data_IF_103853267147
#
_entry.id   IF_103853267147
#
_cell.length_a   1.000
_cell.length_b   1.000
_cell.length_c   1.000
_cell.angle_alpha   90.00
_cell.angle_beta   90.00
_cell.angle_gamma   90.00
#
_symmetry.space_group_name_H-M   'P 1'
#
loop_
_entity.id
_entity.type
_entity.pdbx_description
1 polymer ?
#
# COMPACT_ATOMS: atom_id res chain seq x y z
N UNK A 1 -25.42 -20.54 14.90
CA UNK A 1 -24.12 -20.57 15.49
C UNK A 1 -23.63 -22.13 16.06
N UNK A 2 -24.59 -22.86 16.46
CA UNK A 2 -24.25 -24.70 16.24
C UNK A 2 -24.04 -24.93 15.00
N UNK A 3 -24.68 -24.67 14.13
CA UNK A 3 -24.25 -25.03 12.31
C UNK A 3 -23.00 -24.36 12.31
N UNK A 4 -22.53 -22.98 12.29
CA UNK A 4 -21.28 -22.88 12.07
C UNK A 4 -20.32 -22.96 12.87
N UNK A 5 -20.30 -23.19 14.50
CA UNK A 5 -19.54 -24.53 14.76
C UNK A 5 -19.00 -25.43 13.89
N UNK A 6 -19.75 -26.56 14.09
CA UNK A 6 -20.23 -27.70 13.17
C UNK A 6 -19.27 -27.48 11.53
N UNK A 7 -19.21 -26.79 11.36
CA UNK A 7 -19.27 -26.39 9.75
C UNK A 7 -17.43 -25.68 9.71
N UNK A 8 -17.18 -25.36 10.81
CA UNK A 8 -15.56 -24.63 11.36
C UNK A 8 -15.17 -26.01 12.05
N UNK A 9 -15.67 -26.91 12.37
CA UNK A 9 -14.88 -28.16 12.91
C UNK A 9 -14.54 -27.58 14.54
N UNK A 10 -15.42 -26.51 15.06
CA UNK A 10 -15.14 -26.34 16.50
C UNK A 10 -16.13 -26.28 17.10
N UNK A 11 -15.88 -26.06 18.88
CA UNK A 11 -16.88 -26.73 20.01
C UNK A 11 -18.25 -25.21 19.73
N UNK A 12 -19.25 -24.77 19.94
CA UNK A 12 -19.72 -23.74 20.22
C UNK A 12 -19.28 -22.93 21.30
N UNK A 13 -18.56 -23.62 22.17
CA UNK A 13 -17.87 -22.75 23.58
C UNK A 13 -16.65 -21.95 22.85
N UNK A 14 -15.85 -22.43 22.21
CA UNK A 14 -14.48 -21.77 21.55
C UNK A 14 -15.28 -20.70 20.52
N UNK A 15 -16.27 -20.70 19.59
CA UNK A 15 -16.98 -20.21 18.66
C UNK A 15 -17.45 -18.48 19.68
N UNK A 16 -18.20 -19.03 20.88
CA UNK A 16 -18.82 -18.10 21.73
C UNK A 16 -16.84 -17.26 22.26
N UNK A 17 -16.41 -17.85 22.63
CA UNK A 17 -14.85 -17.07 23.14
C UNK A 17 -14.23 -16.45 21.99
N UNK A 18 -14.58 -17.00 20.45
CA UNK A 18 -13.31 -15.85 19.36
C UNK A 18 -14.43 -14.91 19.16
N UNK A 19 -15.90 -14.72 19.62
CA UNK A 19 -16.79 -13.54 19.48
C UNK A 19 -16.69 -13.04 20.61
N UNK A 20 -16.35 -12.90 21.65
CA UNK A 20 -15.79 -12.29 23.26
C UNK A 20 -15.00 -11.68 22.61
N UNK A 21 -13.92 -12.52 22.02
CA UNK A 21 -12.29 -11.88 22.06
C UNK A 21 -11.88 -10.68 20.57
N UNK A 22 -13.65 -10.78 19.82
CA UNK A 22 -13.75 -9.93 18.84
C UNK A 22 -13.36 -10.49 17.31
N UNK A 23 -12.69 -11.49 17.24
CA UNK A 23 -12.06 -12.25 15.87
C UNK A 23 -13.15 -12.79 15.33
N UNK A 24 -14.23 -12.50 15.40
CA UNK A 24 -15.43 -12.87 14.23
C UNK A 24 -16.56 -11.40 14.42
N UNK A 25 -16.66 -11.00 13.24
CA UNK A 25 -17.78 -9.88 13.10
C UNK A 25 -18.59 -10.19 13.62
N UNK A 26 -19.72 -9.16 14.55
CA UNK A 26 -20.92 -9.32 15.16
C UNK A 26 -21.57 -9.85 13.80
N UNK A 27 -22.40 -11.11 14.02
CA UNK A 27 -23.23 -11.03 13.32
C UNK A 27 -24.89 -10.79 13.07
N UNK A 28 -25.30 -10.78 12.40
CA UNK A 28 -26.59 -9.92 11.55
C UNK A 28 -27.82 -10.33 12.36
N UNK A 29 -28.44 -9.38 13.25
CA UNK A 29 -29.59 -9.69 14.26
C UNK A 29 -31.08 -9.42 13.58
N UNK A 30 -31.50 -10.57 13.75
CA UNK A 30 -32.86 -10.29 13.40
C UNK A 30 -34.10 -10.72 14.70
N UNK A 31 -34.29 -9.76 15.09
CA UNK A 31 -35.00 -9.89 16.39
C UNK A 31 -34.16 -10.48 17.37
N UNK A 32 -34.74 -11.75 17.91
CA UNK A 32 -33.67 -13.27 19.03
C UNK A 32 -32.84 -13.63 18.49
N UNK A 33 -32.65 -14.30 17.13
CA UNK A 33 -31.45 -14.56 15.91
C UNK A 33 -30.38 -13.78 15.98
N UNK A 34 -29.50 -15.08 15.82
CA UNK A 34 -28.15 -14.47 15.59
C UNK A 34 -27.79 -15.12 14.21
N UNK A 35 -27.58 -14.37 12.49
CA UNK A 35 -27.35 -14.82 11.73
C UNK A 35 -25.99 -14.79 11.49
N UNK A 36 -25.62 -16.03 11.16
CA UNK A 36 -23.82 -15.99 10.11
C UNK A 36 -24.14 -16.97 9.09
N UNK A 37 -23.57 -15.74 8.21
CA UNK A 37 -22.85 -16.56 6.34
C UNK A 37 -22.00 -16.77 6.39
N UNK A 38 -21.49 -17.00 5.48
CA UNK A 38 -20.37 -17.89 4.83
C UNK A 38 -19.21 -17.25 5.00
N UNK A 39 -18.73 -15.43 5.37
CA UNK A 39 -17.85 -14.66 5.97
C UNK A 39 -17.28 -15.13 7.15
N UNK A 40 -18.08 -15.39 7.93
CA UNK A 40 -18.27 -16.26 8.98
C UNK A 40 -17.16 -17.07 9.40
N UNK A 41 -17.78 -18.09 8.55
CA UNK A 41 -17.27 -19.62 8.26
C UNK A 41 -15.69 -19.40 7.54
N UNK A 42 -15.53 -18.62 6.67
CA UNK A 42 -14.20 -18.33 6.18
C UNK A 42 -13.32 -17.83 7.24
N UNK A 43 -13.38 -16.64 7.74
CA UNK A 43 -12.85 -16.11 8.82
C UNK A 43 -12.19 -17.21 10.06
N UNK A 44 -13.28 -17.97 10.51
CA UNK A 44 -12.79 -19.20 11.30
C UNK A 44 -11.93 -19.94 10.51
N UNK A 45 -11.62 -20.30 9.60
CA UNK A 45 -11.15 -21.27 8.92
C UNK A 45 -9.26 -20.57 8.97
N UNK A 46 -9.15 -19.33 8.35
CA UNK A 46 -8.69 -18.74 8.19
C UNK A 46 -7.43 -18.88 9.70
N UNK A 47 -8.38 -18.03 11.26
CA UNK A 47 -8.09 -18.11 12.50
C UNK A 47 -7.43 -19.70 13.07
N UNK A 48 -8.03 -20.88 12.68
CA UNK A 48 -7.96 -22.26 12.24
C UNK A 48 -6.10 -22.65 11.78
N UNK A 49 -6.30 -22.37 10.54
CA UNK A 49 -5.07 -21.85 9.47
C UNK A 49 -3.97 -21.65 10.11
N UNK A 50 -3.92 -20.52 10.76
CA UNK A 50 -2.96 -19.24 11.44
C UNK A 50 -2.87 -19.94 12.67
N UNK A 51 -3.61 -20.92 13.70
CA UNK A 51 -3.11 -21.58 14.70
C UNK A 51 -2.00 -22.24 14.78
N UNK A 52 -2.45 -23.22 13.64
CA UNK A 52 -1.71 -24.67 12.77
C UNK A 52 -0.74 -24.15 12.46
N UNK A 53 -0.56 -22.92 12.13
CA UNK A 53 1.12 -22.77 11.94
C UNK A 53 1.87 -22.11 13.00
N UNK A 54 1.07 -21.94 14.47
CA UNK A 54 1.85 -21.17 15.47
C UNK A 54 1.85 -20.15 16.21
N UNK A 55 1.12 -19.32 15.33
CA UNK A 55 0.29 -18.13 15.52
C UNK A 55 -0.51 -17.88 16.98
N UNK A 56 -0.28 -17.15 17.84
CA UNK A 56 -1.01 -16.87 18.53
C UNK A 56 -2.49 -16.15 18.74
N UNK A 57 -3.41 -16.10 19.51
CA UNK A 57 -5.06 -16.07 19.16
C UNK A 57 -5.24 -14.50 19.95
N UNK A 58 -3.82 -14.15 20.75
CA UNK A 58 -3.72 -12.71 20.33
C UNK A 58 -3.25 -11.80 19.39
N UNK A 59 -2.20 -12.47 19.12
CA UNK A 59 -1.64 -11.52 17.68
C UNK A 59 -2.86 -11.91 16.59
N UNK A 60 -3.93 -12.92 16.11
CA UNK A 60 -4.43 -13.24 16.07
C UNK A 60 -5.50 -12.41 15.35
N UNK A 61 -5.75 -12.00 16.75
CA UNK A 61 -7.57 -10.45 17.40
C UNK A 61 -6.28 -9.08 17.19
N UNK A 62 -5.06 -9.05 17.21
CA UNK A 62 -4.51 -7.50 16.66
C UNK A 62 -5.10 -7.46 14.92
N UNK A 63 -4.77 -8.59 14.07
CA UNK A 63 -4.92 -9.14 12.68
C UNK A 63 -5.68 -8.74 12.49
N UNK A 64 -7.01 -9.31 12.93
CA UNK A 64 -8.18 -9.01 12.53
C UNK A 64 -8.55 -7.53 12.58
N UNK A 65 -8.98 -7.36 14.10
CA UNK A 65 -8.92 -5.85 13.98
C UNK A 65 -7.92 -5.14 13.45
N UNK A 66 -7.12 -5.63 12.97
CA UNK A 66 -6.42 -4.49 11.83
C UNK A 66 -7.28 -4.19 10.51
N UNK A 67 -7.70 -5.53 10.02
CA UNK A 67 -8.11 -6.09 8.83
C UNK A 67 -9.77 -5.41 8.56
N UNK A 68 -10.17 -5.84 9.46
CA UNK A 68 -11.84 -5.08 10.35
C UNK A 68 -11.72 -3.13 9.76
N UNK A 69 -10.67 -2.82 9.99
CA UNK A 69 -10.65 -1.00 10.19
C UNK A 69 -9.99 -0.46 8.82
N UNK A 70 -10.31 -1.64 7.64
CA UNK A 70 -9.39 -1.29 6.17
C UNK A 70 -8.07 -1.14 6.39
N UNK A 71 -7.15 -1.59 7.29
CA UNK A 71 -5.48 -1.68 6.86
C UNK A 71 -4.99 -2.51 6.76
N UNK A 72 -4.12 -3.01 5.44
CA UNK A 72 -3.87 -3.84 4.82
C UNK A 72 -2.90 -4.64 6.00
N UNK A 73 -2.97 -5.91 6.01
CA UNK A 73 -2.49 -6.96 6.62
C UNK A 73 -0.93 -6.97 6.51
N UNK A 74 -0.57 -6.35 5.12
CA UNK A 74 1.01 -6.35 5.40
C UNK A 74 1.27 -5.02 6.48
N UNK A 75 0.79 -3.96 6.71
CA UNK A 75 0.96 -3.11 7.90
C UNK A 75 0.99 -3.72 8.87
N UNK A 76 0.44 -4.80 9.26
CA UNK A 76 0.03 -5.09 10.74
C UNK A 76 1.12 -6.46 10.94
N UNK A 77 1.65 -7.07 10.35
CA UNK A 77 2.58 -8.20 9.96
C UNK A 77 4.25 -7.37 10.47
N UNK A 78 4.43 -6.13 10.01
CA UNK A 78 5.40 -5.42 9.60
C UNK A 78 6.11 -6.41 8.51
N UNK A 79 5.46 -6.77 7.30
CA UNK A 79 6.19 -7.58 6.60
C UNK A 79 6.16 -6.36 5.03
N UNK A 80 5.18 -5.73 5.29
CA UNK A 80 5.36 -4.11 4.60
C UNK A 80 4.76 -2.72 5.36
N UNK A 81 5.87 -2.06 5.74
CA UNK A 81 5.99 -0.85 6.60
C UNK A 81 4.82 0.14 5.34
N UNK A 82 4.21 0.94 5.92
CA UNK A 82 3.07 1.57 5.29
C UNK A 82 4.36 2.52 4.52
N UNK A 83 4.31 2.51 3.29
CA UNK A 83 4.70 3.57 2.26
C UNK A 83 4.73 4.99 2.73
N UNK A 84 5.79 5.53 3.23
CA UNK A 84 5.46 7.02 3.17
C UNK A 84 5.17 7.66 2.53
N UNK A 85 4.39 7.49 1.62
CA UNK A 85 3.73 8.02 0.45
C UNK A 85 2.16 7.52 1.00
N UNK A 86 1.77 8.28 0.84
CA UNK A 86 -0.09 8.38 1.13
C UNK A 86 -0.81 7.96 0.36
N UNK A 87 -1.20 6.68 -0.57
CA UNK A 87 -2.09 6.66 -1.36
C UNK A 87 -3.33 7.12 -1.63
N UNK A 88 -4.16 7.67 -2.62
CA UNK A 88 -5.29 8.53 -2.85
C UNK A 88 -6.45 8.03 -3.87
N UNK A 89 -7.27 7.79 -3.18
CA UNK A 89 -8.86 7.61 -4.02
C UNK A 89 -9.07 8.97 -5.19
N UNK A 90 -9.18 8.61 -6.75
CA UNK A 90 -10.08 9.12 -7.29
C UNK A 90 -11.00 8.59 -8.17
N UNK A 91 -11.82 9.06 -8.29
CA UNK A 91 -13.24 8.84 -9.86
C UNK A 91 -12.27 9.40 -10.92
N UNK A 92 -12.43 8.44 -12.41
CA UNK A 92 -12.12 8.78 -13.58
C UNK A 92 -12.15 10.49 -13.70
N UNK A 93 -13.18 11.29 -13.75
CA UNK A 93 -13.64 12.65 -13.64
C UNK A 93 -12.68 13.17 -12.69
N UNK A 94 -12.53 12.86 -11.47
CA UNK A 94 -11.41 13.56 -10.55
C UNK A 94 -10.43 13.35 -11.19
N UNK A 95 -9.43 12.27 -11.48
CA UNK A 95 -8.30 12.11 -12.27
C UNK A 95 -7.82 13.17 -13.85
N UNK A 96 -9.44 12.95 -14.41
CA UNK A 96 -9.23 13.72 -15.59
C UNK A 96 -8.89 15.28 -15.26
N UNK A 97 -9.52 16.10 -14.63
CA UNK A 97 -9.70 17.34 -13.68
C UNK A 97 -8.35 17.85 -13.23
N UNK A 98 -7.28 16.29 -12.45
CA UNK A 98 -6.14 17.20 -12.31
C UNK A 98 -5.04 17.03 -13.10
N UNK A 99 -5.34 16.46 -14.54
CA UNK A 99 -4.55 16.84 -15.87
C UNK A 99 -4.72 17.31 -17.11
N UNK A 100 -6.24 18.01 -16.41
CA UNK A 100 -6.85 18.97 -17.41
C UNK A 100 -6.92 18.30 -19.06
N UNK A 101 -7.93 17.28 -18.74
CA UNK A 101 -7.89 16.19 -19.99
C UNK A 101 -6.60 15.63 -20.83
N UNK A 102 -5.44 15.71 -20.36
CA UNK A 102 -4.38 14.79 -20.61
C UNK A 102 -3.89 13.24 -19.85
N UNK A 103 -5.59 12.68 -19.61
CA UNK A 103 -5.45 11.14 -19.37
C UNK A 103 -6.06 10.56 -20.61
N UNK A 104 -5.69 10.24 -21.35
CA UNK A 104 -5.68 9.46 -22.22
C UNK A 104 -5.70 7.81 -22.12
N UNK A 105 -6.17 7.25 -22.88
CA UNK A 105 -6.06 5.43 -22.83
C UNK A 105 -4.23 5.40 -22.14
N UNK A 106 -3.24 5.76 -23.42
CA UNK A 106 -1.99 5.66 -23.63
C UNK A 106 -1.42 6.26 -22.06
N UNK A 107 -1.41 7.28 -21.70
CA UNK A 107 -1.29 7.97 -20.65
C UNK A 107 -1.60 7.15 -18.95
N UNK A 108 -2.72 6.44 -19.35
CA UNK A 108 -3.15 5.63 -18.52
C UNK A 108 -2.82 4.53 -17.93
N UNK A 109 -2.09 3.70 -19.83
CA UNK A 109 -1.57 2.25 -19.40
C UNK A 109 -0.65 2.91 -18.98
N UNK A 110 0.63 3.72 -19.33
CA UNK A 110 2.10 4.14 -19.09
C UNK A 110 1.96 3.97 -17.42
N UNK A 111 1.02 4.69 -17.10
CA UNK A 111 0.97 5.19 -15.71
C UNK A 111 0.17 3.92 -14.75
N UNK A 112 -0.38 2.56 -15.20
CA UNK A 112 -0.52 1.77 -14.96
C UNK A 112 0.94 0.74 -14.76
N UNK A 113 1.38 0.41 -16.03
CA UNK A 113 3.02 0.03 -15.98
C UNK A 113 4.11 0.35 -15.06
N UNK A 114 3.45 1.39 -14.69
CA UNK A 114 5.03 2.33 -13.96
C UNK A 114 3.79 2.03 -12.52
N UNK A 115 3.20 1.26 -11.91
CA UNK A 115 2.72 1.09 -10.85
C UNK A 115 1.96 1.95 -10.11
N UNK A 116 1.68 3.42 -10.77
CA UNK A 116 1.75 4.51 -10.36
C UNK A 116 0.10 4.60 -9.72
N UNK A 117 -0.97 3.72 -10.58
CA UNK A 117 -2.39 4.14 -10.81
C UNK A 117 -2.77 2.86 -10.47
N UNK A 118 -3.79 2.13 -10.21
CA UNK A 118 -4.20 1.03 -9.78
C UNK A 118 -6.29 0.89 -10.22
N UNK A 119 -6.67 0.40 -10.09
CA UNK A 119 -8.26 0.05 -10.27
C UNK A 119 -8.62 -0.37 -9.05
N UNK A 120 -9.60 -0.18 -8.09
CA UNK A 120 -10.33 -0.65 -6.87
C UNK A 120 -12.12 -0.13 -7.20
N UNK A 121 -12.31 -1.58 -7.74
CA UNK A 121 -13.69 -1.63 -8.22
C UNK A 121 -14.05 -0.69 -9.06
N UNK A 122 -14.85 0.19 -9.01
CA UNK A 122 -15.10 1.87 -9.87
C UNK A 122 -14.08 2.56 -9.43
N UNK A 123 -13.50 2.96 -8.61
CA UNK A 123 -12.38 4.10 -8.33
C UNK A 123 -11.05 3.56 -8.84
N UNK A 124 -10.09 5.05 -9.20
CA UNK A 124 -8.83 4.86 -9.11
C UNK A 124 -7.79 5.17 -8.10
N UNK A 125 -6.54 4.19 -7.94
CA UNK A 125 -5.93 4.60 -7.02
C UNK A 125 -4.64 5.21 -7.51
N UNK A 126 -3.97 5.91 -6.79
CA UNK A 126 -3.15 6.46 -7.26
C UNK A 126 -1.98 6.36 -5.51
N UNK A 127 -1.06 5.68 -5.90
CA UNK A 127 0.20 4.95 -5.04
C UNK A 127 0.51 6.22 -3.99
N UNK A 128 0.59 7.61 -4.55
CA UNK A 128 1.55 8.54 -3.50
C UNK A 128 0.15 9.99 -3.92
N UNK A 129 0.07 10.63 -3.23
CA UNK A 129 -0.96 12.18 -3.03
C UNK A 129 0.23 13.20 -3.39
N UNK A 130 1.75 12.91 -3.48
CA UNK A 130 2.53 13.87 -3.52
C UNK A 130 2.71 13.78 -5.02
N UNK A 131 3.17 12.40 -5.81
CA UNK A 131 3.58 12.50 -6.86
C UNK A 131 2.18 12.70 -8.17
N UNK A 132 1.42 12.69 -7.57
CA UNK A 132 -0.07 13.14 -8.16
C UNK A 132 0.15 15.06 -8.70
N UNK A 133 0.49 15.19 -6.90
CA UNK A 133 0.38 16.76 -7.44
C UNK A 133 1.34 17.35 -7.93
N UNK A 134 2.67 16.76 -7.90
CA UNK A 134 3.80 17.38 -8.24
C UNK A 134 3.72 17.18 -10.11
N UNK A 135 3.37 16.07 -10.47
CA UNK A 135 3.01 15.32 -11.52
C UNK A 135 2.14 16.37 -12.06
N UNK A 136 0.99 16.80 -11.70
CA UNK A 136 0.11 17.63 -12.11
C UNK A 136 0.28 18.99 -12.31
N UNK A 137 0.92 19.57 -11.46
CA UNK A 137 1.70 20.77 -11.53
C UNK A 137 2.63 20.86 -12.72
N UNK A 138 3.61 19.89 -13.35
CA UNK A 138 4.37 20.05 -14.61
C UNK A 138 3.52 20.23 -15.84
N UNK A 139 2.17 19.22 -15.63
CA UNK A 139 1.18 19.01 -16.74
C UNK A 139 0.66 21.05 -16.54
N UNK A 140 0.46 21.64 -15.65
CA UNK A 140 -0.33 22.73 -15.47
C UNK A 140 0.55 24.02 -16.42
N UNK A 141 2.28 24.00 -15.89
CA UNK A 141 3.47 24.37 -16.50
C UNK A 141 3.86 23.87 -18.24
N UNK A 142 2.83 23.35 -18.90
CA UNK A 142 3.00 23.19 -19.90
C UNK A 142 3.72 21.92 -20.81
N UNK A 143 3.90 20.78 -19.80
CA UNK A 143 4.73 19.67 -19.87
C UNK A 143 3.90 18.95 -20.24
N UNK A 144 3.87 18.13 -21.41
CA UNK A 144 3.05 17.03 -21.76
C UNK A 144 2.93 15.89 -20.79
N UNK A 145 2.08 15.18 -20.54
CA UNK A 145 1.59 14.15 -19.53
C UNK A 145 2.35 13.06 -20.06
N UNK A 146 2.67 12.77 -21.23
CA UNK A 146 3.15 11.74 -21.72
C UNK A 146 5.25 11.97 -21.43
N UNK A 147 4.90 12.72 -21.37
CA UNK A 147 7.30 13.28 -21.43
C UNK A 147 7.24 13.03 -19.86
N UNK A 148 6.04 13.61 -19.13
CA UNK A 148 6.33 13.61 -17.20
C UNK A 148 6.56 11.74 -16.84
N UNK A 149 5.37 10.78 -17.87
CA UNK A 149 5.40 9.47 -17.21
C UNK A 149 6.68 8.68 -18.01
N UNK A 150 7.23 9.48 -19.21
CA UNK A 150 8.56 9.14 -19.62
C UNK A 150 9.54 9.32 -18.90
N UNK A 151 9.70 10.61 -18.18
CA UNK A 151 10.70 10.84 -17.47
C UNK A 151 10.87 9.95 -15.96
N UNK A 152 9.74 10.08 -15.78
CA UNK A 152 9.25 9.07 -14.63
C UNK A 152 9.51 7.38 -14.22
N UNK A 153 9.77 6.99 -15.75
CA UNK A 153 10.23 5.46 -15.95
C UNK A 153 11.77 5.66 -15.39
N UNK A 154 12.17 6.64 -16.01
CA UNK A 154 13.74 7.24 -16.13
C UNK A 154 14.32 7.40 -14.36
N UNK A 155 13.25 7.83 -14.07
CA UNK A 155 13.43 8.54 -12.40
C UNK A 155 13.56 7.18 -11.62
N UNK A 156 12.23 6.59 -12.00
CA UNK A 156 12.02 5.20 -10.83
C UNK A 156 13.04 4.23 -11.36
N UNK A 157 13.56 3.86 -12.40
CA UNK A 157 14.77 2.88 -12.56
C UNK A 157 16.11 3.50 -11.65
N UNK A 158 16.41 4.37 -11.88
CA UNK A 158 17.41 5.14 -10.99
C UNK A 158 17.31 5.19 -9.72
N UNK A 159 15.65 5.19 -8.72
CA UNK A 159 15.43 5.18 -7.99
C UNK A 159 15.43 3.63 -7.16
N UNK A 160 15.70 2.91 -7.80
CA UNK A 160 15.52 1.16 -7.86
C UNK A 160 17.13 0.72 -7.63
N UNK A 161 18.19 1.41 -8.74
CA UNK A 161 19.92 0.73 -8.50
C UNK A 161 19.44 1.60 -7.58
N UNK A 162 19.67 2.73 -7.08
CA UNK A 162 20.24 3.88 -5.40
C UNK A 162 19.64 2.77 -4.55
N UNK A 163 18.07 2.46 -4.44
CA UNK A 163 17.90 1.44 -3.25
C UNK A 163 18.34 0.00 -2.87
N UNK A 164 19.03 -0.52 -3.89
CA UNK A 164 19.99 -1.67 -4.21
C UNK A 164 21.17 -1.14 -3.21
N UNK A 165 21.80 -0.23 -3.98
CA UNK A 165 23.15 0.38 -3.57
C UNK A 165 23.23 0.62 -1.99
N UNK A 166 22.10 1.25 -1.42
CA UNK A 166 21.69 1.26 0.13
C UNK A 166 21.39 0.29 0.76
N UNK A 167 20.67 -0.38 -0.07
CA UNK A 167 20.38 -1.86 0.91
C UNK A 167 21.62 -2.98 0.82
N UNK A 168 22.31 -3.19 0.09
CA UNK A 168 23.49 -3.55 0.08
C UNK A 168 24.61 -3.35 0.85
N UNK A 169 24.73 -1.85 0.60
CA UNK A 169 25.78 -1.15 1.77
C UNK A 169 25.02 -1.17 3.05
N UNK A 170 23.94 -1.29 3.62
CA UNK A 170 23.83 -1.23 5.34
C UNK A 170 23.63 -2.53 5.14
N UNK A 171 23.12 -3.66 4.37
CA UNK A 171 23.40 -5.13 4.95
C UNK A 171 25.07 -5.43 5.14
N UNK A 172 25.88 -4.95 4.47
CA UNK A 172 27.38 -5.43 4.51
C UNK A 172 27.97 -4.81 5.85
N UNK A 173 27.23 -3.97 6.70
CA UNK A 173 27.63 -3.84 7.71
C UNK A 173 26.73 -3.82 9.09
N UNK A 174 25.90 -4.06 8.91
CA UNK A 174 24.59 -4.03 9.73
C UNK A 174 23.02 -5.08 9.42
N UNK A 175 22.32 -4.93 10.51
CA UNK A 175 21.18 -5.94 9.93
C UNK A 175 20.24 -5.52 9.33
N UNK A 176 19.28 -6.23 9.14
CA UNK A 176 17.81 -5.90 8.59
C UNK A 176 16.86 -4.98 8.98
N UNK A 177 16.90 -4.94 10.66
CA UNK A 177 16.43 -4.01 11.34
C UNK A 177 17.22 -2.73 11.33
N UNK A 178 18.04 -2.43 10.91
CA UNK A 178 18.99 -1.31 10.88
C UNK A 178 18.26 -0.47 9.95
N UNK A 179 17.92 -1.21 8.53
CA UNK A 179 17.58 -1.26 7.28
C UNK A 179 16.91 -0.02 7.28
N UNK A 180 15.23 0.00 7.71
CA UNK A 180 14.50 0.41 8.85
C UNK A 180 14.86 1.68 9.01
N UNK A 181 15.51 1.59 10.08
CA UNK A 181 16.23 2.71 11.39
C UNK A 181 16.87 4.11 10.18
N UNK A 182 17.71 3.16 9.04
CA UNK A 182 18.92 4.26 8.37
C UNK A 182 18.37 4.37 7.08
N UNK A 183 16.82 4.01 6.74
CA UNK A 183 16.20 4.77 5.67
C UNK A 183 15.90 6.26 5.32
N UNK A 184 16.07 7.24 6.14
CA UNK A 184 15.53 8.34 6.20
C UNK A 184 17.13 9.37 5.86
N UNK A 185 18.42 8.33 6.55
CA UNK A 185 19.35 8.81 5.76
C UNK A 185 19.69 9.05 4.49
N UNK A 186 19.28 7.02 4.42
CA UNK A 186 20.00 7.25 2.31
C UNK A 186 18.52 8.11 1.72
N UNK A 187 17.60 8.73 2.23
CA UNK A 187 16.74 9.72 1.93
C UNK A 187 17.61 11.28 1.53
N UNK A 188 18.17 11.57 2.63
CA UNK A 188 19.03 12.92 2.52
C UNK A 188 20.15 12.77 1.85
N UNK A 189 20.41 11.62 1.61
CA UNK A 189 22.16 11.55 0.72
C UNK A 189 21.52 11.58 -0.78
N UNK A 190 20.07 11.04 -1.09
CA UNK A 190 19.69 10.88 -2.40
C UNK A 190 19.32 12.48 -2.97
N UNK A 191 18.65 13.09 -1.39
CA UNK A 191 18.37 14.72 -2.03
C UNK A 191 19.47 15.25 -2.44
N UNK A 192 20.31 15.64 -1.62
CA UNK A 192 21.51 16.30 -1.29
C UNK A 192 22.31 15.75 -2.65
N UNK A 193 22.27 14.80 -3.09
CA UNK A 193 23.40 14.37 -4.58
C UNK A 193 22.67 14.53 -5.48
N UNK A 194 20.93 15.09 -5.76
CA UNK A 194 19.90 15.23 -6.50
C UNK A 194 20.13 17.05 -6.80
N UNK A 195 20.32 17.29 -5.39
CA UNK A 195 20.69 19.01 -5.37
C UNK A 195 21.66 19.49 -5.97
N UNK A 196 22.87 18.70 -5.61
CA UNK A 196 24.33 19.39 -6.23
C UNK A 196 24.38 18.69 -7.61
N UNK A 197 23.29 17.80 -7.97
CA UNK A 197 23.72 17.30 -9.62
C UNK A 197 22.71 18.45 -10.54
N UNK A 198 21.62 18.63 -9.95
CA UNK A 198 20.99 19.89 -10.52
C UNK A 198 21.40 21.14 -10.66
N UNK A 199 22.04 21.56 -9.86
CA UNK A 199 23.06 22.47 -9.99
C UNK A 199 24.21 22.53 -10.74
N UNK A 200 25.07 21.62 -10.99
CA UNK A 200 26.39 21.27 -12.20
C UNK A 200 25.77 21.14 -13.68
N UNK A 201 24.29 21.11 -13.70
CA UNK A 201 23.45 20.54 -14.92
C UNK A 201 23.08 21.73 -15.35
N UNK A 202 22.67 23.09 -14.45
CA UNK A 202 22.38 24.51 -14.56
C UNK A 202 23.84 25.10 -15.14
N UNK A 203 24.74 24.56 -14.29
CA UNK A 203 25.96 25.41 -14.66
C UNK A 203 26.72 25.04 -15.76
N UNK A 204 25.97 24.21 -16.51
CA UNK A 204 26.42 23.34 -17.36
C UNK A 204 25.75 23.82 -19.09
N UNK A 205 24.83 24.60 -18.66
CA UNK A 205 23.88 25.43 -19.90
C UNK A 205 24.03 27.03 -20.11
N UNK A 206 25.13 27.57 -19.79
CA UNK A 206 25.28 28.86 -20.40
C UNK A 206 25.28 28.78 -21.83
N UNK A 207 24.18 29.47 -21.92
CA UNK A 207 23.72 30.21 -23.22
C UNK A 207 23.61 29.34 -24.51
N UNK A 208 22.29 29.30 -24.94
CA UNK A 208 21.80 29.07 -26.14
C UNK A 208 20.68 30.34 -26.71
#
# INVERSE_FOLDING_TARGET
MEELAREAGITVRTLRFYRERKLIPPPRREGRIAWYDESHLARLRTIAALLERGHTLSGIAELSEAFDRGRDVGELLGLVEPSEETPVRLTPEELADYFAGQVTPENLEAAMDLGYVGIDGEEIVHVSRRLLDVSAALVREGVPLADVLSAAKRVRAHAEDLAELFTDLVLSHATEHDLQRLRPLAKSVVEAELSLALDRALARKPGE
#
